data_IF_248469926151
#
_entry.id   IF_248469926151
#
_cell.length_a   1.000
_cell.length_b   1.000
_cell.length_c   1.000
_cell.angle_alpha   90.00
_cell.angle_beta   90.00
_cell.angle_gamma   90.00
#
_symmetry.space_group_name_H-M   'P 1'
#
loop_
_entity.id
_entity.type
_entity.pdbx_description
1 polymer ?
#
# COMPACT_ATOMS: atom_id res chain seq x y z
N UNK A 1 24.83 66.04 17.16
CA UNK A 1 24.61 65.02 16.63
C UNK A 1 24.83 63.26 16.62
N UNK A 2 23.67 62.60 17.26
CA UNK A 2 23.78 61.17 17.38
C UNK A 2 23.00 60.65 16.30
N UNK A 3 24.61 59.20 15.75
CA UNK A 3 23.57 58.32 14.89
C UNK A 3 22.57 57.87 15.17
N UNK A 4 21.52 57.55 14.75
CA UNK A 4 20.66 56.50 14.61
C UNK A 4 21.08 55.28 14.26
N UNK A 5 20.63 54.02 14.74
CA UNK A 5 20.70 52.93 14.96
C UNK A 5 20.03 52.62 14.46
N UNK A 6 20.02 51.90 13.21
CA UNK A 6 19.12 51.00 12.27
C UNK A 6 18.99 49.89 12.85
N UNK A 7 17.41 49.17 13.43
CA UNK A 7 17.53 47.83 14.06
C UNK A 7 16.92 46.91 12.19
N UNK A 8 18.17 46.22 12.24
CA UNK A 8 17.92 45.31 10.72
C UNK A 8 16.88 44.12 11.57
N UNK A 9 15.63 44.29 11.16
CA UNK A 9 15.22 43.09 11.84
C UNK A 9 14.65 42.06 10.60
N UNK A 10 15.98 40.65 10.89
CA UNK A 10 15.57 39.32 10.22
C UNK A 10 14.50 38.71 10.15
N UNK A 11 13.65 38.86 9.33
CA UNK A 11 12.74 38.51 9.08
C UNK A 11 13.12 36.64 8.88
N UNK A 12 13.32 35.14 10.20
CA UNK A 12 13.48 34.18 10.07
C UNK A 12 12.18 33.59 9.28
N UNK A 13 11.75 33.32 8.10
CA UNK A 13 11.03 32.22 7.39
C UNK A 13 11.05 30.79 7.72
N UNK A 14 10.70 30.46 8.75
CA UNK A 14 10.53 29.22 8.81
C UNK A 14 10.22 28.53 7.64
N UNK A 15 10.91 27.57 6.96
CA UNK A 15 10.28 26.74 6.03
C UNK A 15 9.81 25.66 6.59
N UNK A 16 8.67 25.71 7.28
CA UNK A 16 8.71 24.33 7.35
C UNK A 16 8.18 23.60 6.43
N UNK A 17 9.48 22.69 6.23
CA UNK A 17 9.74 22.16 5.08
C UNK A 17 8.59 20.27 5.70
N UNK A 18 7.24 20.44 5.09
CA UNK A 18 6.42 18.97 4.81
C UNK A 18 7.68 18.02 4.38
N UNK A 19 7.66 17.18 5.78
CA UNK A 19 8.25 15.45 5.05
C UNK A 19 7.38 15.04 3.88
N UNK A 20 7.40 15.23 2.89
CA UNK A 20 6.47 14.48 2.02
C UNK A 20 7.56 12.94 2.04
N UNK A 21 6.16 12.04 2.18
CA UNK A 21 6.38 10.74 2.61
C UNK A 21 6.73 10.04 1.00
N UNK A 22 7.95 9.65 1.04
CA UNK A 22 8.46 9.08 -0.26
C UNK A 22 7.81 8.07 -0.12
N UNK A 23 6.99 7.69 -1.86
CA UNK A 23 6.63 6.75 -2.74
C UNK A 23 7.48 5.70 -2.47
N UNK A 24 6.29 4.26 -2.59
CA UNK A 24 6.83 3.00 -2.16
C UNK A 24 5.74 2.55 -3.38
N UNK A 25 6.95 2.52 -4.26
CA UNK A 25 6.36 1.98 -5.91
C UNK A 25 6.72 0.50 -6.34
N UNK A 26 5.57 0.37 -6.48
CA UNK A 26 6.23 -1.40 -7.81
C UNK A 26 5.57 -0.93 -8.73
N UNK A 27 6.09 -2.31 -10.03
CA UNK A 27 5.79 -1.42 -11.35
C UNK A 27 6.20 -1.08 -12.07
N UNK A 28 5.96 -1.13 -13.94
CA UNK A 28 6.34 -0.31 -14.81
C UNK A 28 5.78 0.51 -14.79
N UNK A 29 6.67 2.28 -14.31
CA UNK A 29 5.70 3.39 -14.27
C UNK A 29 5.81 3.99 -15.70
N UNK A 30 5.93 3.30 -16.59
CA UNK A 30 5.87 3.91 -18.26
C UNK A 30 4.32 3.07 -18.53
N UNK A 31 4.03 2.18 -17.48
CA UNK A 31 3.05 1.17 -18.11
C UNK A 31 1.84 1.56 -17.14
N UNK A 32 2.30 0.91 -15.72
CA UNK A 32 1.60 0.85 -14.82
C UNK A 32 2.55 0.86 -13.50
N UNK A 33 1.49 1.32 -12.30
CA UNK A 33 2.30 1.09 -11.43
C UNK A 33 1.30 0.95 -9.81
N UNK A 34 2.01 0.80 -9.04
CA UNK A 34 1.35 0.98 -7.67
C UNK A 34 2.07 1.31 -6.56
N UNK A 35 1.20 2.98 -5.56
CA UNK A 35 2.10 3.48 -4.70
C UNK A 35 1.31 2.59 -3.49
N UNK A 36 2.01 1.75 -2.71
CA UNK A 36 1.61 1.36 -1.87
C UNK A 36 1.57 2.66 -0.62
N UNK A 37 2.41 3.42 -0.49
CA UNK A 37 2.13 4.50 0.43
C UNK A 37 0.90 5.25 0.53
N UNK A 38 0.70 5.28 -0.51
CA UNK A 38 -0.79 6.46 -0.83
C UNK A 38 -2.21 5.54 -1.29
N UNK A 39 -1.94 4.06 -1.13
CA UNK A 39 -3.05 3.25 -1.53
C UNK A 39 -3.47 3.64 -2.99
N UNK A 40 -2.45 3.54 -4.12
CA UNK A 40 -3.32 4.25 -5.57
C UNK A 40 -2.47 3.37 -6.45
N UNK A 41 -3.42 2.98 -7.42
CA UNK A 41 -2.77 2.01 -8.69
C UNK A 41 -3.16 3.27 -9.85
N UNK A 42 -2.19 3.58 -10.40
CA UNK A 42 -2.14 4.50 -11.57
C UNK A 42 -1.10 3.53 -12.83
N UNK A 43 -2.27 3.64 -13.75
CA UNK A 43 -1.51 3.18 -15.36
C UNK A 43 -1.79 3.87 -16.54
N UNK A 44 -0.91 3.72 -17.63
CA UNK A 44 -0.77 4.91 -18.62
C UNK A 44 -0.94 4.36 -19.57
N UNK A 45 -1.24 4.98 -20.96
CA UNK A 45 -1.51 4.08 -22.18
C UNK A 45 -1.44 5.52 -22.83
N UNK A 46 -1.17 4.96 -24.39
CA UNK A 46 -0.58 5.82 -25.87
C UNK A 46 -1.27 5.14 -26.97
N UNK A 47 -2.25 6.78 -27.12
CA UNK A 47 -2.71 6.30 -28.58
C UNK A 47 -2.45 7.17 -29.61
N UNK A 48 -1.87 6.34 -30.86
CA UNK A 48 -1.33 6.90 -31.69
C UNK A 48 -2.86 7.05 -32.77
N UNK A 49 -2.67 8.34 -33.33
CA UNK A 49 -3.82 9.09 -34.34
C UNK A 49 -4.22 7.61 -35.68
N UNK A 50 -5.14 7.38 -35.98
CA UNK A 50 -5.81 6.48 -37.47
C UNK A 50 -5.63 7.48 -38.36
N UNK A 51 -4.31 7.10 -39.54
CA UNK A 51 -4.38 8.02 -40.42
C UNK A 51 -5.82 7.80 -41.88
N UNK A 52 -6.22 6.57 -41.54
CA UNK A 52 -7.21 5.80 -42.26
C UNK A 52 -8.69 6.62 -42.15
N UNK A 53 -8.94 7.98 -40.80
CA UNK A 53 -9.89 8.75 -40.20
C UNK A 53 -9.54 10.26 -40.72
N UNK A 54 -10.36 10.66 -40.82
CA UNK A 54 -10.83 12.41 -40.93
C UNK A 54 -9.88 12.45 -39.91
N UNK A 55 -9.61 13.81 -40.43
CA UNK A 55 -8.57 14.46 -39.21
C UNK A 55 -9.08 14.77 -37.97
N UNK A 56 -10.74 15.24 -38.61
CA UNK A 56 -11.59 15.59 -37.12
C UNK A 56 -11.44 14.72 -36.03
N UNK A 57 -11.78 13.22 -36.58
CA UNK A 57 -11.97 11.57 -36.09
C UNK A 57 -10.58 11.12 -35.51
N UNK A 58 -8.99 11.59 -35.98
CA UNK A 58 -8.41 10.83 -35.45
C UNK A 58 -7.94 11.33 -34.03
N UNK A 59 -8.01 12.44 -33.87
CA UNK A 59 -7.86 12.94 -31.81
C UNK A 59 -8.44 12.14 -31.16
N UNK A 60 -9.88 11.97 -31.04
CA UNK A 60 -10.86 11.24 -30.36
C UNK A 60 -10.69 9.86 -30.63
N UNK A 61 -10.58 9.59 -31.64
CA UNK A 61 -9.71 8.12 -31.43
C UNK A 61 -8.89 7.52 -30.96
N UNK A 62 -7.68 8.11 -31.07
CA UNK A 62 -6.66 8.29 -30.17
C UNK A 62 -6.52 8.33 -28.80
N UNK A 63 -7.38 9.08 -28.23
CA UNK A 63 -7.97 9.41 -27.06
C UNK A 63 -8.46 7.96 -26.19
N UNK A 64 -9.65 7.48 -27.14
CA UNK A 64 -10.31 6.13 -26.67
C UNK A 64 -9.00 5.38 -26.95
N UNK A 65 -8.25 5.09 -27.80
CA UNK A 65 -7.38 4.14 -28.19
C UNK A 65 -6.52 3.98 -26.66
N UNK A 66 -5.52 5.20 -26.50
CA UNK A 66 -4.99 5.43 -25.40
C UNK A 66 -5.69 5.17 -23.71
N UNK A 67 -7.13 5.19 -23.53
CA UNK A 67 -7.70 4.81 -22.55
C UNK A 67 -7.88 3.15 -21.98
N UNK A 68 -7.55 2.56 -23.59
CA UNK A 68 -8.11 1.17 -23.49
C UNK A 68 -7.04 0.54 -23.37
N UNK A 69 -5.77 1.02 -23.75
CA UNK A 69 -4.14 0.55 -23.55
C UNK A 69 -4.18 0.99 -22.15
N UNK A 70 -4.86 2.06 -21.04
CA UNK A 70 -4.36 2.48 -19.87
C UNK A 70 -5.08 1.36 -19.02
N UNK A 71 -6.16 0.80 -19.55
CA UNK A 71 -7.01 0.00 -18.66
C UNK A 71 -6.26 -1.66 -18.92
N UNK A 72 -5.94 -1.85 -19.82
CA UNK A 72 -4.91 -3.20 -20.21
C UNK A 72 -3.78 -3.18 -19.27
N UNK A 73 -2.98 -1.86 -19.34
CA UNK A 73 -2.00 -1.93 -18.52
C UNK A 73 -1.95 -1.99 -17.04
N UNK A 74 -3.46 -1.67 -16.70
CA UNK A 74 -4.45 -1.78 -15.24
C UNK A 74 -4.12 -2.94 -15.14
N UNK A 75 -4.75 -3.84 -15.44
CA UNK A 75 -4.73 -4.87 -15.32
C UNK A 75 -3.99 -5.95 -15.02
N UNK A 76 -2.57 -5.73 -16.02
CA UNK A 76 -1.63 -6.63 -15.86
C UNK A 76 -0.81 -5.85 -14.73
N UNK A 77 -0.91 -4.72 -14.46
CA UNK A 77 -0.17 -4.23 -13.33
C UNK A 77 -1.04 -5.18 -11.83
N UNK A 78 -2.57 -5.06 -11.95
CA UNK A 78 -2.69 -5.84 -10.92
C UNK A 78 -2.77 -7.28 -10.57
N UNK A 79 -2.70 -8.00 -12.62
CA UNK A 79 -2.37 -9.16 -12.07
C UNK A 79 -0.99 -9.40 -11.33
N UNK A 80 -0.23 -8.58 -11.05
CA UNK A 80 1.21 -8.69 -10.53
C UNK A 80 1.12 -8.37 -9.46
N UNK A 81 0.42 -8.52 -8.39
CA UNK A 81 0.11 -7.82 -7.36
C UNK A 81 0.21 -9.32 -6.39
N UNK A 82 0.56 -9.30 -4.90
CA UNK A 82 1.10 -10.39 -4.20
C UNK A 82 -0.09 -10.16 -3.40
N UNK A 83 -1.19 -10.84 -3.23
CA UNK A 83 -1.89 -11.28 -2.14
C UNK A 83 -1.08 -12.01 -1.29
N UNK A 84 -0.70 -12.65 -0.61
CA UNK A 84 -0.09 -13.06 0.00
C UNK A 84 1.21 -13.45 -0.19
N UNK A 85 2.47 -14.83 0.44
CA UNK A 85 3.94 -15.08 0.22
C UNK A 85 3.74 -15.76 -0.75
N UNK A 86 2.75 -16.53 -0.53
CA UNK A 86 2.19 -18.10 -2.37
C UNK A 86 1.37 -17.91 -3.42
N UNK A 87 0.70 -16.26 -3.45
CA UNK A 87 -0.41 -15.77 -4.07
C UNK A 87 -0.24 -15.03 -4.37
N UNK A 88 -0.50 -14.73 -6.26
CA UNK A 88 -0.64 -13.46 -6.81
C UNK A 88 -2.49 -13.46 -6.89
N UNK A 89 -2.83 -11.92 -7.45
CA UNK A 89 -3.96 -11.87 -8.37
C UNK A 89 -4.39 -12.94 -8.95
N UNK A 90 -3.46 -13.09 -10.56
CA UNK A 90 -3.17 -13.77 -11.48
C UNK A 90 -3.65 -15.00 -11.15
N UNK A 91 -3.18 -15.91 -10.47
CA UNK A 91 -3.36 -16.98 -9.36
C UNK A 91 -4.59 -17.23 -9.01
N UNK A 92 -4.76 -16.22 -7.80
CA UNK A 92 -6.05 -16.37 -7.62
C UNK A 92 -7.25 -16.07 -8.47
N UNK A 93 -7.17 -15.46 -9.48
CA UNK A 93 -8.06 -15.10 -10.72
C UNK A 93 -8.20 -16.76 -12.17
N UNK A 94 -7.61 -17.17 -11.97
CA UNK A 94 -7.23 -18.50 -12.79
C UNK A 94 -7.71 -19.55 -11.83
N UNK A 95 -8.42 -19.70 -10.66
CA UNK A 95 -8.34 -20.76 -9.64
C UNK A 95 -9.92 -20.26 -9.29
N UNK A 96 -10.23 -19.21 -9.86
CA UNK A 96 -11.84 -18.34 -9.42
C UNK A 96 -12.35 -17.41 -10.14
N UNK A 97 -13.35 -17.81 -10.76
CA UNK A 97 -14.11 -17.26 -11.78
C UNK A 97 -14.62 -15.57 -11.30
N UNK A 98 -15.30 -15.85 -10.15
CA UNK A 98 -15.77 -14.86 -9.47
C UNK A 98 -15.06 -13.61 -9.25
N UNK A 99 -14.07 -13.90 -8.96
CA UNK A 99 -12.50 -12.97 -8.91
C UNK A 99 -12.09 -12.51 -10.31
N UNK A 100 -12.18 -13.72 -11.07
CA UNK A 100 -11.83 -12.93 -12.23
C UNK A 100 -12.44 -11.91 -13.08
N UNK A 101 -14.04 -12.20 -12.83
CA UNK A 101 -15.17 -10.71 -12.95
C UNK A 101 -15.14 -9.97 -12.63
N UNK A 102 -15.04 -9.96 -11.28
CA UNK A 102 -14.41 -8.97 -10.34
C UNK A 102 -13.79 -8.22 -10.40
N UNK A 103 -12.47 -8.25 -10.55
CA UNK A 103 -10.83 -7.66 -11.33
C UNK A 103 -11.69 -7.24 -12.36
N UNK A 104 -12.35 -7.80 -13.29
CA UNK A 104 -12.32 -7.16 -14.69
C UNK A 104 -13.51 -6.16 -14.56
N UNK A 105 -14.05 -6.36 -13.60
CA UNK A 105 -15.28 -5.34 -13.48
C UNK A 105 -14.43 -4.20 -13.11
N UNK A 106 -13.97 -4.27 -11.78
CA UNK A 106 -13.10 -3.18 -10.94
C UNK A 106 -12.55 -1.74 -11.87
N UNK A 107 -11.60 -3.34 -13.24
CA UNK A 107 -10.35 -2.41 -14.11
C UNK A 107 -11.42 -1.05 -15.06
N UNK A 108 -12.38 -1.66 -14.86
CA UNK A 108 -13.58 -0.55 -15.60
C UNK A 108 -13.90 0.41 -15.05
N UNK A 109 -13.90 0.86 -13.53
CA UNK A 109 -14.27 1.37 -12.79
C UNK A 109 -13.14 2.93 -12.50
N UNK A 110 -11.83 2.30 -13.23
CA UNK A 110 -10.69 3.39 -13.46
C UNK A 110 -10.90 5.01 -13.85
N UNK A 111 -10.65 5.93 -12.94
CA UNK A 111 -10.96 7.31 -13.55
C UNK A 111 -9.78 7.62 -13.75
N UNK A 112 -9.56 8.93 -15.18
CA UNK A 112 -8.67 9.50 -15.97
C UNK A 112 -8.30 10.55 -14.87
N UNK A 113 -7.07 10.52 -14.27
CA UNK A 113 -6.05 11.49 -13.65
C UNK A 113 -5.30 12.48 -14.61
N UNK A 114 -5.38 13.45 -14.21
CA UNK A 114 -4.99 14.66 -14.72
C UNK A 114 -5.50 15.06 -15.73
N UNK A 115 -4.60 15.70 -16.98
CA UNK A 115 -5.02 15.88 -18.23
C UNK A 115 -4.64 15.59 -19.50
N UNK A 116 -5.37 15.17 -20.35
CA UNK A 116 -5.04 14.31 -21.44
C UNK A 116 -3.40 15.26 -21.89
N UNK A 117 -2.39 14.69 -22.22
CA UNK A 117 -1.30 15.15 -23.08
C UNK A 117 -1.45 14.86 -24.38
N UNK A 118 -0.92 15.76 -25.00
CA UNK A 118 -0.69 15.86 -26.46
C UNK A 118 0.43 15.88 -27.18
N UNK A 119 0.88 14.85 -27.62
CA UNK A 119 2.27 15.23 -28.42
C UNK A 119 2.26 15.48 -29.51
N UNK A 120 3.82 15.84 -30.08
CA UNK A 120 3.86 16.27 -31.10
C UNK A 120 3.89 15.98 -32.78
N UNK A 121 3.64 14.47 -32.74
CA UNK A 121 3.42 13.38 -33.68
C UNK A 121 1.87 12.79 -33.60
N UNK A 122 1.31 13.81 -32.88
CA UNK A 122 -0.48 13.57 -33.01
C UNK A 122 -0.84 12.21 -31.93
N UNK A 123 0.12 11.86 -30.93
CA UNK A 123 -0.45 10.62 -30.22
C UNK A 123 -0.65 11.28 -28.98
N UNK A 124 -1.42 10.36 -28.02
CA UNK A 124 -2.09 10.89 -26.86
C UNK A 124 -1.78 10.14 -26.06
N UNK A 125 -1.28 10.37 -24.69
CA UNK A 125 -1.01 10.33 -23.42
C UNK A 125 -2.55 9.91 -22.65
N UNK A 126 -2.47 8.84 -21.81
CA UNK A 126 -3.90 9.36 -21.08
C UNK A 126 -3.65 8.35 -19.67
N UNK A 127 -3.27 9.02 -18.25
CA UNK A 127 -2.89 7.97 -17.08
C UNK A 127 -4.40 7.96 -16.19
N UNK A 128 -4.81 6.98 -15.95
CA UNK A 128 -6.05 5.98 -15.29
C UNK A 128 -5.26 6.06 -13.67
N UNK A 129 -6.39 6.05 -12.76
CA UNK A 129 -6.02 5.92 -11.30
C UNK A 129 -7.37 4.71 -10.90
N UNK A 130 -6.89 4.27 -9.84
CA UNK A 130 -7.99 4.02 -8.79
C UNK A 130 -7.53 3.54 -7.01
N UNK A 131 -7.90 3.54 -6.31
CA UNK A 131 -7.58 3.09 -5.07
C UNK A 131 -7.37 1.59 -4.65
N UNK A 132 -6.76 1.62 -4.11
CA UNK A 132 -6.28 -0.34 -4.09
C UNK A 132 -7.43 -0.49 -2.72
N UNK A 133 -7.62 0.67 -1.53
CA UNK A 133 -8.72 0.55 -0.44
C UNK A 133 -9.64 1.12 -0.53
N UNK A 134 -10.78 0.51 0.03
CA UNK A 134 -12.47 1.59 0.13
C UNK A 134 -13.21 0.24 -0.22
N UNK A 135 -14.35 0.49 -0.06
CA UNK A 135 -15.90 -0.31 -0.50
C UNK A 135 -15.72 -0.79 -2.05
N UNK A 136 -15.43 -1.49 -2.57
CA UNK A 136 -15.41 -2.21 -3.82
C UNK A 136 -14.20 -1.87 -4.43
N UNK A 137 -13.44 -1.21 -3.68
CA UNK A 137 -11.78 -1.24 -4.35
C UNK A 137 -11.26 -2.59 -4.44
N UNK A 138 -10.04 -2.89 -4.67
CA UNK A 138 -9.32 -4.51 -5.22
C UNK A 138 -9.40 -4.70 -3.70
N UNK A 139 -8.53 -4.03 -2.76
CA UNK A 139 -8.47 -4.81 -1.31
C UNK A 139 -9.66 -5.53 -0.88
N UNK A 140 -10.70 -4.80 -1.18
CA UNK A 140 -12.14 -5.47 -0.71
C UNK A 140 -12.49 -6.54 -1.52
N UNK A 141 -12.31 -6.81 -2.32
CA UNK A 141 -12.81 -7.41 -3.66
C UNK A 141 -11.79 -9.13 -3.11
N UNK A 142 -10.65 -8.69 -2.80
CA UNK A 142 -9.71 -9.46 -2.81
C UNK A 142 -9.50 -10.24 -1.02
N UNK A 143 -9.34 -9.49 -0.56
CA UNK A 143 -10.00 -10.04 1.24
C UNK A 143 -11.03 -10.20 1.46
N UNK A 144 -12.12 -9.67 0.92
CA UNK A 144 -13.09 -10.47 1.48
C UNK A 144 -13.64 -11.90 1.99
N UNK A 145 -12.42 -12.50 1.07
CA UNK A 145 -12.69 -14.04 1.10
C UNK A 145 -11.30 -14.44 1.85
N UNK A 146 -10.69 -13.82 2.53
CA UNK A 146 -9.31 -14.03 3.31
C UNK A 146 -9.51 -14.00 4.63
N UNK A 147 -10.47 -12.72 5.32
CA UNK A 147 -10.48 -12.22 6.22
C UNK A 147 -11.49 -12.29 6.43
N UNK A 148 -11.62 -13.07 7.93
CA UNK A 148 -13.07 -13.21 8.67
C UNK A 148 -13.46 -11.86 9.29
N UNK A 149 -15.02 -12.00 9.63
CA UNK A 149 -16.00 -10.91 9.91
C UNK A 149 -15.29 -10.99 11.80
N UNK A 150 -14.59 -11.75 12.19
CA UNK A 150 -14.49 -12.10 13.67
C UNK A 150 -13.19 -12.83 13.78
N UNK A 151 -12.01 -11.57 14.34
CA UNK A 151 -10.77 -12.26 14.29
C UNK A 151 -10.17 -13.13 15.29
N UNK A 152 -9.86 -14.08 14.78
CA UNK A 152 -9.37 -15.06 16.23
C UNK A 152 -8.55 -14.51 17.23
N UNK A 153 -8.02 -13.77 17.70
CA UNK A 153 -7.31 -13.12 18.37
C UNK A 153 -6.91 -13.72 19.91
N UNK A 154 -5.91 -14.23 20.04
CA UNK A 154 -5.79 -14.93 21.28
C UNK A 154 -4.26 -14.50 22.08
N UNK A 155 -4.18 -14.41 22.80
CA UNK A 155 -3.04 -14.39 23.11
C UNK A 155 -1.86 -15.21 23.46
N UNK A 156 -0.55 -15.27 22.82
CA UNK A 156 0.58 -16.02 23.26
C UNK A 156 0.26 -16.98 24.63
N UNK A 157 -0.08 -18.49 24.47
CA UNK A 157 0.04 -18.88 25.65
C UNK A 157 1.72 -19.36 25.63
N UNK A 158 2.01 -19.18 27.41
CA UNK A 158 3.61 -19.98 27.97
C UNK A 158 4.71 -19.08 27.48
N UNK A 159 4.45 -18.12 26.60
CA UNK A 159 5.60 -17.09 26.65
C UNK A 159 5.45 -15.93 27.40
N UNK A 160 6.80 -15.41 28.45
CA UNK A 160 6.38 -14.19 29.54
C UNK A 160 7.25 -13.56 28.68
N UNK A 161 6.07 -12.25 28.58
CA UNK A 161 6.81 -10.77 28.31
C UNK A 161 7.63 -10.20 28.84
N UNK A 162 8.86 -9.91 28.86
CA UNK A 162 9.67 -9.01 29.37
C UNK A 162 9.27 -7.66 30.38
N UNK A 163 8.67 -7.02 29.65
CA UNK A 163 7.00 -6.32 30.11
C UNK A 163 6.06 -6.06 29.93
N UNK A 164 4.81 -6.23 30.04
CA UNK A 164 3.54 -5.68 29.69
C UNK A 164 3.65 -4.46 28.99
N UNK A 165 3.65 -4.32 27.92
CA UNK A 165 3.72 -3.03 27.24
C UNK A 165 2.39 -2.64 25.85
N UNK A 166 2.19 -1.36 26.45
CA UNK A 166 0.89 -1.08 25.32
C UNK A 166 1.07 -0.35 24.77
N UNK A 167 0.78 -0.48 23.60
CA UNK A 167 0.99 0.19 21.51
C UNK A 167 0.02 0.79 21.59
N UNK A 168 0.11 1.88 20.58
CA UNK A 168 -1.38 2.17 19.95
C UNK A 168 -1.32 1.79 18.51
N UNK A 169 -0.27 0.88 18.12
CA UNK A 169 0.19 0.71 16.53
C UNK A 169 1.24 0.05 16.62
N UNK A 170 1.86 -0.93 15.54
CA UNK A 170 3.50 -1.35 15.27
C UNK A 170 4.15 -0.58 14.44
N UNK A 171 5.22 -0.56 14.13
CA UNK A 171 6.28 -0.36 12.57
C UNK A 171 7.05 -1.23 12.82
N UNK A 172 7.29 -2.18 11.49
CA UNK A 172 8.56 -3.37 11.62
C UNK A 172 9.20 -2.53 10.74
N UNK A 173 10.58 -2.43 11.10
CA UNK A 173 11.39 -2.19 10.10
C UNK A 173 12.20 -3.12 9.07
N UNK A 174 12.03 -3.25 8.02
CA UNK A 174 12.25 -4.06 7.19
C UNK A 174 13.39 -3.55 6.31
N UNK A 175 13.96 -2.81 6.69
CA UNK A 175 14.85 -2.32 5.62
C UNK A 175 16.28 -3.04 5.12
N UNK A 176 16.60 -3.72 4.25
CA UNK A 176 17.63 -4.58 3.59
C UNK A 176 17.15 -6.18 3.96
N UNK A 177 16.01 -5.80 3.87
CA UNK A 177 15.39 -7.27 3.99
C UNK A 177 14.56 -7.70 2.57
N UNK A 178 14.66 -6.79 1.72
CA UNK A 178 13.98 -6.67 0.33
C UNK A 178 12.52 -7.25 0.37
N UNK A 179 11.74 -6.87 1.33
CA UNK A 179 10.68 -7.55 1.50
C UNK A 179 9.44 -7.13 0.36
N UNK A 180 9.12 -7.27 -0.34
CA UNK A 180 8.16 -7.12 -1.31
C UNK A 180 6.37 -6.86 -1.05
N UNK A 181 5.86 -5.80 -1.12
CA UNK A 181 4.69 -5.36 -0.66
C UNK A 181 3.75 -6.68 -1.17
N UNK A 182 2.69 -6.39 -0.52
CA UNK A 182 1.49 -7.54 -0.94
C UNK A 182 0.33 -6.97 0.03
N UNK A 183 -0.68 -7.53 -0.42
CA UNK A 183 -2.06 -6.63 0.19
C UNK A 183 -2.29 -7.61 2.00
N UNK A 184 -2.25 -8.99 2.18
CA UNK A 184 -1.83 -9.38 3.21
C UNK A 184 -0.91 -10.13 3.81
N UNK A 185 0.51 -9.34 3.57
CA UNK A 185 1.66 -10.00 4.41
C UNK A 185 1.10 -10.40 5.65
N UNK A 186 2.15 -11.48 6.27
CA UNK A 186 2.23 -12.40 7.37
C UNK A 186 3.47 -11.53 8.29
N UNK A 187 3.18 -11.65 9.62
CA UNK A 187 4.46 -11.35 10.52
C UNK A 187 4.46 -12.28 11.02
N UNK A 188 5.70 -13.41 11.27
CA UNK A 188 5.83 -14.35 12.00
C UNK A 188 6.86 -14.21 13.12
N UNK A 189 6.84 -14.73 13.86
CA UNK A 189 7.84 -15.33 14.56
C UNK A 189 9.09 -16.37 14.69
N UNK A 190 10.33 -16.58 15.00
CA UNK A 190 11.12 -17.16 14.85
C UNK A 190 10.65 -19.29 14.84
N UNK A 191 9.73 -19.20 15.35
CA UNK A 191 9.27 -20.34 15.52
C UNK A 191 8.34 -20.54 14.17
N UNK A 192 7.86 -19.83 13.85
CA UNK A 192 7.27 -20.02 12.64
C UNK A 192 5.67 -19.84 13.04
N UNK A 193 5.20 -18.89 14.71
CA UNK A 193 4.10 -18.91 14.56
C UNK A 193 3.71 -17.82 14.10
N UNK A 194 2.15 -17.51 13.93
CA UNK A 194 1.66 -16.52 13.04
C UNK A 194 1.13 -15.48 14.32
N UNK A 195 2.46 -14.46 14.35
CA UNK A 195 1.76 -12.82 15.34
C UNK A 195 0.64 -12.08 14.44
N UNK A 196 1.08 -11.61 13.42
CA UNK A 196 0.06 -10.89 12.55
C UNK A 196 -0.34 -11.23 11.25
N UNK A 197 -2.05 -11.49 10.79
CA UNK A 197 -1.55 -11.46 9.64
C UNK A 197 -3.53 -11.70 9.51
N UNK A 198 -4.13 -11.68 8.24
CA UNK A 198 -5.44 -11.62 7.62
C UNK A 198 -6.37 -12.25 8.69
N UNK A 199 -5.91 -13.32 9.31
CA UNK A 199 -6.80 -13.96 10.35
C UNK A 199 -7.32 -13.02 11.63
N UNK A 200 -6.55 -12.02 12.17
CA UNK A 200 -5.97 -10.91 13.31
C UNK A 200 -6.97 -9.88 13.14
N UNK A 201 -7.37 -9.68 11.81
CA UNK A 201 -7.76 -8.21 11.82
C UNK A 201 -9.27 -8.53 10.85
N UNK A 202 -10.18 -6.98 11.42
CA UNK A 202 -11.89 -7.31 10.66
C UNK A 202 -11.18 -6.43 9.90
N UNK A 203 -12.41 -7.32 8.74
CA UNK A 203 -12.97 -6.41 7.80
C UNK A 203 -12.94 -5.24 7.54
N UNK A 204 -13.59 -4.59 8.14
CA UNK A 204 -14.01 -3.16 8.42
C UNK A 204 -12.55 -2.68 8.07
N UNK A 205 -11.68 -2.57 8.98
CA UNK A 205 -10.44 -2.00 8.81
C UNK A 205 -9.40 -2.64 7.90
N UNK A 206 -9.37 -3.92 7.44
CA UNK A 206 -8.83 -4.16 6.42
C UNK A 206 -9.14 -3.87 4.68
N UNK A 207 -10.63 -3.16 4.57
CA UNK A 207 -11.16 -2.72 3.59
C UNK A 207 -10.69 -1.04 3.48
N UNK A 208 -10.74 -0.47 4.82
CA UNK A 208 -10.95 0.65 5.12
C UNK A 208 -9.17 1.20 5.18
N UNK A 209 -8.15 0.52 5.22
CA UNK A 209 -6.83 1.00 5.62
C UNK A 209 -5.92 0.21 4.86
N UNK A 210 -6.16 -1.54 4.61
CA UNK A 210 -5.57 -2.55 3.95
C UNK A 210 -4.84 -3.06 5.16
N UNK A 211 -4.39 -4.79 5.26
CA UNK A 211 -3.82 -5.98 6.23
C UNK A 211 -2.89 -4.64 7.06
N UNK A 212 -1.57 -3.89 6.00
CA UNK A 212 -0.93 -3.61 6.36
C UNK A 212 -0.12 -1.98 5.47
N UNK A 213 0.46 -1.33 5.90
CA UNK A 213 0.85 -0.13 5.54
C UNK A 213 1.78 -0.01 5.04
N UNK A 214 2.46 0.56 4.32
CA UNK A 214 4.08 0.55 3.96
C UNK A 214 4.40 2.27 3.92
N UNK A 215 5.79 1.77 4.08
CA UNK A 215 6.86 3.30 4.04
C UNK A 215 8.36 2.48 4.02
N UNK A 216 8.91 4.19 3.43
CA UNK A 216 10.26 4.59 2.93
C UNK A 216 11.07 4.49 4.44
N UNK A 217 10.69 5.21 5.42
CA UNK A 217 11.14 5.30 6.75
C UNK A 217 10.60 5.35 7.99
N UNK A 218 11.20 4.73 8.77
CA UNK A 218 10.75 4.88 10.26
C UNK A 218 9.98 6.17 10.84
N UNK A 219 10.69 7.13 10.68
CA UNK A 219 10.32 8.52 10.78
C UNK A 219 8.84 8.78 9.91
N UNK A 220 8.91 8.47 9.21
CA UNK A 220 7.76 9.19 8.25
C UNK A 220 6.56 7.97 9.02
N UNK A 221 6.98 6.84 8.86
CA UNK A 221 5.53 5.75 9.28
C UNK A 221 5.36 6.20 10.79
N UNK A 222 6.19 6.73 11.53
CA UNK A 222 6.03 7.10 12.99
C UNK A 222 4.55 8.42 12.96
N UNK A 223 4.81 9.39 11.72
CA UNK A 223 3.77 10.17 11.60
C UNK A 223 2.85 10.13 11.00
N UNK A 224 2.61 8.46 10.94
CA UNK A 224 0.87 8.38 10.36
C UNK A 224 0.03 8.24 11.27
N UNK A 225 -0.13 9.13 12.14
CA UNK A 225 -0.79 8.89 13.06
C UNK A 225 -2.14 8.87 13.36
N UNK A 226 -2.69 8.76 12.09
CA UNK A 226 -3.88 8.36 11.96
C UNK A 226 -4.35 6.87 11.98
N UNK A 227 -2.93 6.05 11.75
CA UNK A 227 -3.03 4.69 10.97
C UNK A 227 -2.46 4.21 12.61
N UNK A 228 -1.31 4.24 13.13
CA UNK A 228 -0.72 3.82 14.31
C UNK A 228 -1.02 4.78 15.38
N UNK A 229 -1.64 5.73 15.67
CA UNK A 229 -2.12 6.60 16.91
C UNK A 229 -0.65 6.83 17.33
N UNK A 230 -0.53 7.16 18.47
CA UNK A 230 0.79 8.15 19.00
C UNK A 230 1.83 7.81 19.55
N UNK A 231 1.57 6.83 19.92
CA UNK A 231 2.59 5.50 20.62
C UNK A 231 2.63 4.29 20.01
N UNK A 232 3.49 3.78 18.59
CA UNK A 232 3.49 2.90 18.15
C UNK A 232 4.73 1.54 18.91
N UNK A 233 4.38 0.93 18.63
CA UNK A 233 5.73 -0.32 19.21
C UNK A 233 6.70 -0.57 17.85
N UNK A 234 8.17 -0.35 18.13
CA UNK A 234 8.99 -0.55 16.67
C UNK A 234 10.10 -1.68 17.33
N UNK A 235 9.62 -2.74 15.96
CA UNK A 235 10.46 -3.97 15.85
C UNK A 235 11.78 -3.63 14.71
N UNK A 236 12.48 -4.61 14.81
CA UNK A 236 12.90 -4.80 13.85
C UNK A 236 12.77 -5.90 13.21
N UNK A 237 12.62 -6.52 12.24
CA UNK A 237 12.34 -7.31 10.92
C UNK A 237 13.76 -8.51 11.12
N UNK A 238 13.73 -9.80 11.76
CA UNK A 238 15.16 -10.60 11.11
C UNK A 238 15.15 -10.93 9.33
N UNK A 239 13.81 -11.55 8.98
CA UNK A 239 14.21 -12.51 7.58
C UNK A 239 12.91 -11.85 6.94
N UNK A 240 12.87 -11.58 5.46
CA UNK A 240 11.80 -11.85 4.26
C UNK A 240 11.42 -13.22 4.53
N UNK A 241 9.81 -13.67 4.49
CA UNK A 241 9.77 -15.13 4.55
C UNK A 241 8.46 -15.44 3.20
N UNK A 242 8.90 -16.43 3.10
CA UNK A 242 7.90 -17.16 2.15
C UNK A 242 8.50 -16.84 0.42
N UNK A 243 7.79 -17.31 -0.31
CA UNK A 243 8.08 -17.57 -2.02
C UNK A 243 7.96 -16.44 -2.58
N UNK A 244 7.59 -15.51 -1.83
CA UNK A 244 7.43 -14.02 -2.47
C UNK A 244 8.29 -13.17 -1.68
N UNK A 245 8.95 -13.56 -0.19
CA UNK A 245 9.52 -12.56 0.36
C UNK A 245 8.31 -11.08 0.47
N UNK A 246 7.11 -11.67 0.65
CA UNK A 246 5.94 -10.82 1.53
C UNK A 246 6.27 -11.21 3.01
N UNK A 247 6.23 -12.05 3.58
CA UNK A 247 6.06 -11.68 4.97
C UNK A 247 7.51 -11.65 5.77
N UNK A 248 7.05 -11.69 7.07
CA UNK A 248 8.48 -11.18 8.09
C UNK A 248 8.53 -11.72 9.01
N UNK A 249 9.62 -12.49 9.31
CA UNK A 249 10.44 -12.73 10.55
C UNK A 249 10.33 -12.02 11.67
N UNK A 250 10.19 -11.94 13.16
CA UNK A 250 10.89 -11.23 13.97
C UNK A 250 11.34 -12.04 15.20
N UNK A 251 11.49 -11.44 15.79
CA UNK A 251 12.12 -12.46 17.16
C UNK A 251 11.12 -12.90 18.67
N UNK A 252 11.45 -14.27 18.66
CA UNK A 252 10.06 -14.34 19.88
C UNK A 252 9.88 -13.74 20.99
N UNK A 253 10.98 -12.84 21.44
CA UNK A 253 10.63 -12.11 22.48
C UNK A 253 9.70 -10.73 21.71
N UNK A 254 10.24 -9.68 20.89
CA UNK A 254 9.22 -8.84 20.33
C UNK A 254 7.95 -9.43 19.80
N UNK A 255 7.68 -10.48 19.80
CA UNK A 255 6.53 -11.33 19.13
C UNK A 255 5.75 -11.48 20.38
N UNK A 256 6.40 -12.07 21.72
CA UNK A 256 5.91 -11.68 23.00
C UNK A 256 5.34 -10.80 23.24
N UNK A 257 6.31 -9.61 23.65
CA UNK A 257 5.72 -8.16 24.24
C UNK A 257 4.71 -7.52 23.39
N UNK A 258 4.53 -7.85 21.89
CA UNK A 258 3.13 -7.51 20.70
C UNK A 258 1.75 -8.04 21.65
N UNK A 259 2.37 -9.35 21.73
CA UNK A 259 0.92 -10.31 22.22
C UNK A 259 0.60 -10.47 23.70
N UNK A 260 1.26 -10.01 24.40
CA UNK A 260 1.38 -9.77 25.71
C UNK A 260 -0.10 -9.16 26.30
N UNK A 261 -0.13 -7.77 26.09
CA UNK A 261 -1.22 -6.98 26.28
C UNK A 261 -2.40 -6.96 25.71
N UNK A 262 -3.48 -7.29 26.09
CA UNK A 262 -4.95 -7.53 25.47
C UNK A 262 -5.03 -6.24 24.75
N UNK A 263 -5.30 -4.99 25.36
CA UNK A 263 -4.80 -3.65 24.91
C UNK A 263 -4.07 -4.02 23.82
N UNK A 264 -2.78 -4.20 23.05
CA UNK A 264 -2.57 -4.72 21.77
C UNK A 264 -3.12 -5.30 20.35
N UNK A 265 -3.87 -6.58 21.45
CA UNK A 265 -4.93 -6.99 19.94
C UNK A 265 -5.82 -6.24 19.33
N UNK A 266 -6.18 -4.94 20.31
CA UNK A 266 -7.31 -3.92 19.61
C UNK A 266 -6.32 -3.57 18.29
N UNK A 267 -5.12 -2.63 18.16
CA UNK A 267 -4.53 -2.22 17.09
C UNK A 267 -3.80 -3.24 16.33
N UNK A 268 -3.62 -3.90 16.48
CA UNK A 268 -4.00 -5.50 15.94
C UNK A 268 -4.99 -6.18 14.67
N UNK A 269 -6.17 -5.47 15.33
CA UNK A 269 -7.33 -6.32 14.87
C UNK A 269 -8.23 -4.61 14.10
N UNK A 270 -7.90 -3.30 14.60
CA UNK A 270 -7.40 -2.50 13.58
C UNK A 270 -6.64 -2.13 12.46
N UNK A 271 -5.80 -2.69 12.26
CA UNK A 271 -4.67 -2.91 10.70
C UNK A 271 -4.03 -1.62 11.34
N UNK A 272 -3.47 -1.33 12.61
CA UNK A 272 -2.29 -0.49 12.97
C UNK A 272 -1.06 -0.94 12.70
N UNK A 273 -1.09 -1.60 11.63
CA UNK A 273 1.14 -2.37 11.14
C UNK A 273 1.05 -1.10 10.17
N UNK A 274 2.49 -1.04 10.04
CA UNK A 274 2.75 -0.52 8.96
C UNK A 274 4.43 -1.16 8.66
N UNK A 275 5.03 -1.83 7.73
CA UNK A 275 6.21 -1.97 7.59
C UNK A 275 7.02 -1.03 6.81
N UNK A 276 8.26 -0.68 7.02
CA UNK A 276 9.15 0.03 6.46
C UNK A 276 9.90 -0.82 6.18
N UNK A 277 9.85 -0.43 4.53
CA UNK A 277 10.96 -1.13 3.26
C UNK A 277 11.74 -0.54 2.81
N UNK A 278 12.66 -0.93 1.45
CA UNK A 278 13.60 -0.58 0.96
C UNK A 278 13.11 0.49 -0.43
#
# INVERSE_FOLDING_TARGET
MQPGKILVCTLLTGLTAFAQMQPVVTGDQGNGSIDWADRLIVATGIGAPNPDLSEAAQRPAAIRAAKQIALRNALETIKGIFITSSTTVKNFMVENDVVSSSVSGFVKGFEQEGNTKYMSDGSVEVSMKVPLDGVGALGDLLLGKTVTDQPAITKFEGTKAKKEQVFTGLIIDCKGLSVKPALSPRVLDESGREVYGSAYVSREWAIKYGVVGYSKAVDAAAKMADRIGKNPGQVKGQKAYGTNSTDIVISNDDAADIRSAAKNLKFLSECRVIFVID
#
